data_IF_111248465060
#
_entry.id   IF_111248465060
#
_cell.length_a   1.000
_cell.length_b   1.000
_cell.length_c   1.000
_cell.angle_alpha   90.00
_cell.angle_beta   90.00
_cell.angle_gamma   90.00
#
_symmetry.space_group_name_H-M   'P 1'
#
loop_
_entity.id
_entity.type
_entity.pdbx_description
1 polymer ?
#
# COMPACT_ATOMS: atom_id res chain seq x y z
N UNK A 1 21.42 -15.83 -23.11
CA UNK A 1 21.85 -15.06 -22.16
C UNK A 1 20.81 -14.18 -21.97
N UNK A 2 20.45 -13.76 -20.65
CA UNK A 2 19.28 -12.76 -20.47
C UNK A 2 19.98 -11.39 -20.67
N UNK A 3 19.19 -10.45 -21.32
CA UNK A 3 19.67 -8.90 -21.15
C UNK A 3 18.55 -8.33 -20.88
N UNK A 4 19.10 -7.25 -20.13
CA UNK A 4 18.43 -5.89 -19.34
C UNK A 4 18.76 -4.86 -19.84
N UNK A 5 17.29 -3.84 -20.06
CA UNK A 5 17.09 -2.72 -19.68
C UNK A 5 16.14 -2.35 -18.96
N UNK A 6 16.24 -0.83 -18.74
CA UNK A 6 14.71 -0.14 -17.65
C UNK A 6 14.35 1.03 -18.90
N UNK A 7 13.51 1.57 -18.79
CA UNK A 7 13.07 2.80 -19.15
C UNK A 7 11.85 3.37 -18.15
N UNK A 8 12.50 4.96 -17.61
CA UNK A 8 11.50 5.64 -16.70
C UNK A 8 10.73 5.98 -17.84
N UNK A 9 9.24 6.07 -17.18
CA UNK A 9 8.19 6.90 -17.48
C UNK A 9 7.29 7.70 -15.81
N UNK A 10 7.41 8.76 -16.19
CA UNK A 10 6.83 9.66 -15.43
C UNK A 10 5.50 9.99 -15.76
N UNK A 11 4.73 9.32 -14.80
CA UNK A 11 3.10 9.57 -14.68
C UNK A 11 2.29 10.94 -14.15
N UNK A 12 1.53 11.74 -14.89
CA UNK A 12 0.83 12.72 -14.07
C UNK A 12 -0.56 12.44 -14.05
N UNK A 13 -0.60 12.81 -12.67
CA UNK A 13 -1.99 12.53 -11.91
C UNK A 13 -3.13 13.59 -12.45
N UNK A 14 -4.11 12.75 -12.88
CA UNK A 14 -5.16 13.89 -13.36
C UNK A 14 -5.79 14.58 -12.24
N UNK A 15 -5.57 14.47 -11.21
CA UNK A 15 -5.91 15.30 -9.83
C UNK A 15 -4.86 15.29 -8.77
N UNK A 16 -4.25 16.53 -8.51
CA UNK A 16 -3.50 16.33 -7.22
C UNK A 16 -3.56 15.44 -6.15
N UNK A 17 -3.09 14.51 -5.88
CA UNK A 17 -3.38 13.87 -4.79
C UNK A 17 -2.99 13.66 -3.60
N UNK A 18 -3.77 14.71 -2.34
CA UNK A 18 -3.26 14.64 -0.82
C UNK A 18 -2.73 13.12 -0.61
N UNK A 19 -1.71 13.25 0.23
CA UNK A 19 -0.91 12.05 1.07
C UNK A 19 -0.27 12.59 2.28
N UNK A 20 -0.45 11.64 3.38
CA UNK A 20 -0.14 12.24 4.57
C UNK A 20 1.42 12.36 4.26
N UNK A 21 2.17 13.12 3.45
CA UNK A 21 3.17 13.29 3.57
C UNK A 21 3.90 14.29 1.86
N UNK A 22 2.20 14.80 1.93
CA UNK A 22 2.22 16.12 0.72
C UNK A 22 1.04 15.65 -0.37
N UNK A 23 1.23 16.77 -1.57
CA UNK A 23 0.38 16.70 -2.37
C UNK A 23 1.47 16.17 -3.80
N UNK A 24 0.80 14.93 -4.25
CA UNK A 24 1.83 14.43 -5.40
C UNK A 24 1.13 14.57 -6.67
N UNK A 25 1.36 15.24 -7.78
CA UNK A 25 0.87 15.66 -9.21
C UNK A 25 1.74 14.81 -9.86
N UNK A 26 3.27 14.54 -9.88
CA UNK A 26 3.75 13.37 -10.84
C UNK A 26 4.05 11.62 -9.72
N UNK A 27 4.62 10.65 -11.00
CA UNK A 27 4.94 9.04 -10.13
C UNK A 27 6.48 8.99 -11.29
N UNK A 28 7.43 8.86 -10.42
CA UNK A 28 8.39 8.09 -11.65
C UNK A 28 8.06 6.61 -11.33
N UNK A 29 7.75 6.11 -12.50
CA UNK A 29 8.36 4.65 -12.54
C UNK A 29 9.59 3.85 -13.21
N UNK A 30 10.30 2.93 -13.37
CA UNK A 30 11.21 2.43 -13.49
C UNK A 30 10.95 0.60 -14.52
N UNK A 31 10.40 0.72 -15.47
CA UNK A 31 10.26 -0.37 -16.25
C UNK A 31 11.25 -1.47 -16.32
N UNK A 32 11.90 -2.27 -15.73
CA UNK A 32 12.60 -3.37 -16.19
C UNK A 32 12.45 -4.20 -17.24
N UNK A 33 12.73 -4.38 -18.07
CA UNK A 33 12.45 -4.93 -19.31
C UNK A 33 13.90 -6.31 -19.61
N UNK A 34 13.40 -7.29 -19.45
CA UNK A 34 14.29 -8.38 -19.51
C UNK A 34 13.86 -9.49 -20.63
N UNK A 35 14.87 -9.75 -21.65
CA UNK A 35 15.07 -10.38 -23.11
C UNK A 35 15.76 -11.52 -22.79
N UNK A 36 15.29 -12.49 -23.28
CA UNK A 36 16.49 -13.92 -23.60
C UNK A 36 15.34 -14.53 -24.71
N UNK A 37 15.99 -15.18 -25.83
CA UNK A 37 15.52 -15.92 -27.11
C UNK A 37 14.29 -15.39 -27.80
N UNK A 38 14.49 -13.97 -27.76
CA UNK A 38 13.06 -13.49 -28.47
C UNK A 38 11.88 -13.09 -27.16
N UNK A 39 11.95 -13.95 -26.09
CA UNK A 39 10.98 -13.65 -25.05
C UNK A 39 11.40 -12.49 -24.63
N UNK A 40 9.98 -11.50 -24.11
CA UNK A 40 10.21 -10.27 -23.05
C UNK A 40 9.67 -10.59 -21.68
N UNK A 41 9.99 -10.00 -20.70
CA UNK A 41 9.61 -10.23 -19.39
C UNK A 41 9.63 -8.51 -19.03
N UNK A 42 8.85 -7.88 -18.41
CA UNK A 42 8.69 -6.56 -18.06
C UNK A 42 8.30 -6.66 -16.61
N UNK A 43 8.74 -5.89 -15.57
CA UNK A 43 8.15 -5.53 -14.14
C UNK A 43 8.69 -3.66 -14.32
N UNK A 44 7.71 -3.52 -13.20
CA UNK A 44 7.98 -1.91 -12.13
C UNK A 44 9.01 -2.03 -11.33
N UNK A 45 9.48 -0.87 -11.37
CA UNK A 45 10.56 -0.68 -9.99
C UNK A 45 9.57 0.75 -9.88
N UNK A 46 8.58 1.06 -8.64
CA UNK A 46 7.58 1.85 -8.29
C UNK A 46 8.06 2.16 -7.27
N UNK A 47 8.43 3.62 -6.76
CA UNK A 47 8.47 4.37 -5.95
C UNK A 47 7.47 5.46 -5.34
N UNK A 48 7.41 5.25 -4.20
CA UNK A 48 6.47 6.83 -3.47
C UNK A 48 7.07 7.63 -2.86
N UNK A 49 7.68 8.88 -3.81
CA UNK A 49 8.24 9.95 -2.84
C UNK A 49 7.74 9.58 -1.55
N UNK A 50 8.95 9.86 -0.61
CA UNK A 50 8.68 10.24 1.32
C UNK A 50 8.71 8.48 1.71
N UNK A 51 7.82 8.14 0.73
CA UNK A 51 7.17 6.72 1.91
C UNK A 51 8.24 5.37 1.54
N UNK A 52 8.42 4.87 0.01
CA UNK A 52 9.71 4.12 -0.30
C UNK A 52 10.67 4.13 0.37
N UNK A 53 11.22 3.30 0.88
CA UNK A 53 12.73 2.72 1.37
C UNK A 53 14.09 3.49 0.60
N UNK A 54 13.67 2.86 -0.57
CA UNK A 54 14.73 3.15 -1.78
C UNK A 54 14.08 4.09 -2.66
N UNK A 55 13.57 5.40 -2.13
CA UNK A 55 12.99 6.47 -2.75
C UNK A 55 14.79 7.54 -1.80
N UNK A 56 16.10 7.05 -2.97
CA UNK A 56 17.21 7.68 -2.67
C UNK A 56 17.60 8.06 -4.47
N UNK A 57 18.33 8.81 -4.42
CA UNK A 57 19.07 9.57 -5.48
C UNK A 57 20.43 8.42 -6.15
N UNK A 58 20.78 7.71 -5.58
CA UNK A 58 21.44 6.43 -6.62
C UNK A 58 20.09 5.47 -6.91
N UNK A 59 19.08 6.11 -6.96
CA UNK A 59 18.20 5.18 -7.36
C UNK A 59 18.35 4.05 -8.52
N UNK A 60 18.09 4.98 -9.77
CA UNK A 60 18.25 5.01 -10.83
C UNK A 60 19.71 4.56 -11.37
N UNK A 61 20.56 5.13 -10.35
CA UNK A 61 22.14 4.35 -10.28
C UNK A 61 22.46 2.77 -10.67
N UNK A 62 21.81 2.64 -8.98
CA UNK A 62 21.02 1.33 -8.86
C UNK A 62 20.87 0.13 -9.62
N UNK A 63 19.72 0.40 -10.30
CA UNK A 63 18.95 0.11 -11.17
C UNK A 63 19.87 -0.36 -12.42
N UNK A 64 20.59 0.88 -13.17
CA UNK A 64 21.60 0.65 -14.08
C UNK A 64 22.40 -0.54 -14.06
N UNK A 65 23.07 -0.19 -12.72
CA UNK A 65 24.24 -1.69 -12.35
C UNK A 65 23.49 -2.86 -12.74
N UNK A 66 22.56 -2.94 -11.90
CA UNK A 66 21.67 -4.39 -12.01
C UNK A 66 21.64 -4.70 -13.65
N UNK A 67 21.27 -3.72 -14.60
CA UNK A 67 21.34 -3.91 -16.10
C UNK A 67 22.60 -4.87 -16.24
N UNK A 68 23.50 -3.71 -16.01
CA UNK A 68 24.74 -4.24 -16.27
C UNK A 68 25.58 -6.09 -15.93
N UNK A 69 25.17 -5.82 -14.80
CA UNK A 69 25.49 -6.90 -14.16
C UNK A 69 24.39 -8.07 -14.70
N UNK A 70 23.39 -8.07 -14.98
CA UNK A 70 22.53 -9.10 -15.44
C UNK A 70 23.33 -9.27 -17.41
N UNK A 71 23.48 -8.32 -18.04
CA UNK A 71 23.60 -8.54 -19.12
C UNK A 71 25.75 -9.15 -19.86
N UNK A 72 25.92 -8.50 -18.51
CA UNK A 72 27.70 -9.36 -18.32
C UNK A 72 27.62 -10.84 -17.64
N UNK A 73 27.00 -10.82 -17.30
CA UNK A 73 26.42 -12.51 -16.77
C UNK A 73 27.00 -12.51 -15.48
N UNK A 74 27.64 -11.14 -14.62
CA UNK A 74 28.27 -11.31 -13.29
C UNK A 74 26.83 -11.61 -12.15
N UNK A 75 27.93 -11.94 -10.87
CA UNK A 75 26.87 -12.04 -9.95
C UNK A 75 26.39 -11.19 -9.38
N UNK A 76 24.81 -10.77 -8.92
CA UNK A 76 24.00 -9.40 -9.31
C UNK A 76 24.80 -9.40 -7.71
N UNK A 77 24.35 -7.55 -7.09
CA UNK A 77 24.33 -7.19 -6.10
C UNK A 77 22.93 -8.23 -4.73
N UNK A 78 23.54 -7.62 -4.00
CA UNK A 78 22.48 -7.67 -2.57
C UNK A 78 21.28 -6.76 -3.52
N UNK A 79 19.73 -6.83 -3.79
CA UNK A 79 18.54 -6.14 -3.61
C UNK A 79 17.57 -5.83 -2.26
N UNK A 80 18.40 -6.77 -1.08
CA UNK A 80 17.49 -6.20 -0.02
C UNK A 80 17.21 -4.65 0.21
N UNK A 81 18.20 -3.95 0.53
CA UNK A 81 18.26 -2.38 0.40
C UNK A 81 17.31 -1.59 -0.62
N UNK A 82 16.58 -2.09 -1.93
CA UNK A 82 16.06 -2.02 -2.72
C UNK A 82 14.98 -2.32 -3.27
N UNK A 83 14.04 -2.43 -2.05
CA UNK A 83 12.77 -3.06 -2.36
C UNK A 83 12.11 -2.84 -3.44
N UNK A 84 11.71 -1.85 -4.24
CA UNK A 84 10.78 -1.46 -5.63
C UNK A 84 11.71 -2.01 -6.84
N UNK A 85 13.29 -1.95 -6.62
CA UNK A 85 14.06 -2.49 -8.03
C UNK A 85 13.82 -4.21 -7.70
N UNK A 86 13.97 -4.80 -5.91
CA UNK A 86 14.17 -6.14 -6.26
C UNK A 86 12.57 -6.97 -7.01
N UNK A 87 11.49 -6.09 -5.99
CA UNK A 87 9.62 -6.22 -6.64
C UNK A 87 9.82 -6.02 -8.42
N UNK A 88 10.47 -4.96 -9.55
CA UNK A 88 10.48 -4.70 -10.47
C UNK A 88 11.45 -6.24 -10.81
N UNK A 89 12.65 -6.50 -10.40
CA UNK A 89 13.38 -7.99 -11.04
C UNK A 89 12.90 -8.87 -10.92
N UNK A 90 12.07 -9.56 -9.77
CA UNK A 90 11.29 -10.87 -9.66
C UNK A 90 10.06 -10.63 -10.22
N UNK A 91 9.33 -9.60 -10.69
CA UNK A 91 8.03 -9.53 -11.71
C UNK A 91 8.66 -9.85 -13.32
N UNK A 92 10.05 -8.98 -13.64
CA UNK A 92 10.04 -9.29 -14.71
C UNK A 92 10.37 -10.86 -15.07
N UNK A 93 11.24 -10.94 -14.38
CA UNK A 93 11.86 -12.41 -14.32
C UNK A 93 10.78 -13.66 -14.43
N UNK A 94 9.59 -13.18 -13.46
CA UNK A 94 8.62 -14.05 -13.81
C UNK A 94 7.21 -13.92 -15.26
N UNK A 95 7.49 -12.53 -15.78
CA UNK A 95 7.06 -11.99 -16.80
C UNK A 95 7.77 -12.81 -18.36
N UNK A 96 9.15 -12.79 -18.23
CA UNK A 96 9.70 -13.50 -18.95
C UNK A 96 9.82 -15.08 -18.84
N UNK A 97 9.44 -16.04 -18.13
CA UNK A 97 9.24 -17.28 -17.54
C UNK A 97 7.81 -17.68 -18.41
N UNK A 98 6.74 -16.70 -17.85
CA UNK A 98 5.42 -16.61 -18.23
C UNK A 98 5.28 -17.45 -19.58
N UNK A 99 4.17 -18.25 -19.65
CA UNK A 99 3.29 -18.41 -21.08
C UNK A 99 2.83 -17.39 -21.55
N UNK A 100 2.37 -16.00 -21.10
CA UNK A 100 1.74 -14.75 -21.65
C UNK A 100 3.17 -13.92 -20.77
N UNK A 101 3.65 -12.64 -21.25
CA UNK A 101 4.22 -11.50 -20.79
C UNK A 101 3.40 -10.86 -19.41
N UNK A 102 2.04 -10.96 -19.35
CA UNK A 102 1.50 -9.90 -18.77
C UNK A 102 0.78 -10.61 -17.72
N UNK A 103 0.46 -11.96 -17.99
CA UNK A 103 -0.25 -12.88 -17.20
C UNK A 103 0.59 -13.88 -16.17
N UNK A 104 1.30 -13.36 -14.96
CA UNK A 104 2.04 -14.09 -14.22
C UNK A 104 1.37 -14.96 -13.44
N UNK A 105 -0.15 -14.50 -12.90
CA UNK A 105 -0.76 -15.50 -11.44
C UNK A 105 -2.12 -16.18 -12.60
N UNK A 106 -1.92 -16.65 -13.25
CA UNK A 106 -3.34 -17.50 -14.31
C UNK A 106 -4.78 -18.04 -13.06
N UNK A 107 -5.66 -17.12 -12.86
CA UNK A 107 -6.89 -17.14 -12.06
C UNK A 107 -7.92 -16.59 -12.80
N UNK A 108 -8.66 -17.41 -11.98
CA UNK A 108 -10.11 -16.43 -12.99
C UNK A 108 -10.46 -15.15 -13.13
N UNK A 109 -9.79 -14.24 -12.34
CA UNK A 109 -9.49 -12.84 -12.02
C UNK A 109 -8.80 -12.40 -13.30
N UNK A 110 -7.48 -13.24 -13.75
CA UNK A 110 -6.51 -12.70 -15.04
C UNK A 110 -7.26 -13.17 -16.30
N UNK A 111 -8.09 -13.99 -16.11
CA UNK A 111 -8.92 -14.63 -17.49
C UNK A 111 -10.14 -13.64 -17.81
N UNK A 112 -10.27 -12.73 -16.88
CA UNK A 112 -11.72 -12.10 -17.00
C UNK A 112 -13.02 -13.22 -16.58
N UNK A 113 -12.90 -14.00 -15.76
CA UNK A 113 -13.96 -14.85 -16.06
C UNK A 113 -14.43 -14.28 -13.81
N UNK A 114 -13.81 -13.53 -13.03
CA UNK A 114 -14.24 -13.08 -12.32
C UNK A 114 -13.90 -11.56 -11.74
N UNK A 115 -14.46 -11.21 -10.59
CA UNK A 115 -14.11 -9.86 -10.01
C UNK A 115 -13.51 -9.87 -9.20
N UNK A 116 -12.50 -8.87 -8.50
CA UNK A 116 -11.72 -8.71 -6.89
C UNK A 116 -12.79 -7.60 -6.71
N UNK A 117 -13.42 -8.07 -5.35
CA UNK A 117 -13.77 -7.03 -4.94
C UNK A 117 -13.23 -6.06 -4.30
N UNK A 118 -12.86 -4.60 -4.35
CA UNK A 118 -12.24 -3.67 -3.78
C UNK A 118 -13.18 -2.25 -3.00
N UNK A 119 -12.64 -1.75 -2.66
CA UNK A 119 -12.75 -0.38 -1.68
C UNK A 119 -12.53 0.52 -2.76
N UNK A 120 -13.61 1.70 -2.60
CA UNK A 120 -13.82 3.13 -2.68
C UNK A 120 -12.63 3.44 -1.75
N UNK A 121 -11.66 4.83 -2.12
CA UNK A 121 -10.83 5.66 -1.35
C UNK A 121 -11.56 6.82 -1.39
N UNK A 122 -11.47 7.30 0.21
CA UNK A 122 -11.73 9.04 0.44
C UNK A 122 -10.57 9.52 1.11
N UNK A 123 -10.21 10.72 -0.18
CA UNK A 123 -8.64 11.28 0.25
C UNK A 123 -8.81 12.39 1.73
N UNK A 124 -8.16 12.40 2.39
CA UNK A 124 -8.15 13.48 3.75
C UNK A 124 -8.32 15.08 2.60
N UNK A 125 -9.37 15.70 3.12
CA UNK A 125 -9.26 17.00 2.81
C UNK A 125 -10.38 17.78 4.12
N UNK A 126 -11.37 18.67 3.07
CA UNK A 126 -12.22 19.26 4.29
C UNK A 126 -13.22 18.47 4.30
N UNK A 127 -14.17 18.86 5.64
CA UNK A 127 -15.46 17.68 5.64
C UNK A 127 -16.41 17.68 4.60
N UNK A 128 -16.65 18.99 3.54
CA UNK A 128 -17.61 18.81 2.58
C UNK A 128 -16.69 17.98 1.69
N UNK A 129 -15.60 18.00 1.59
CA UNK A 129 -14.76 17.19 0.27
C UNK A 129 -14.74 15.72 0.41
N UNK A 130 -14.43 15.63 1.70
CA UNK A 130 -14.73 14.12 2.21
C UNK A 130 -15.82 13.28 1.62
N UNK A 131 -16.88 14.26 1.98
CA UNK A 131 -18.63 14.14 1.71
C UNK A 131 -19.13 14.09 0.70
N UNK A 132 -18.26 14.43 0.09
CA UNK A 132 -18.72 14.56 -1.89
C UNK A 132 -18.07 13.23 -2.21
N UNK A 133 -16.59 13.11 -1.78
CA UNK A 133 -15.84 11.63 -2.14
C UNK A 133 -16.82 10.48 -1.76
N UNK A 134 -17.64 10.35 -0.69
CA UNK A 134 -18.35 9.17 -0.17
C UNK A 134 -19.34 9.19 -0.70
N UNK A 135 -20.27 10.68 -1.10
CA UNK A 135 -21.86 10.60 -2.01
C UNK A 135 -21.28 9.94 -3.43
N UNK A 136 -19.87 10.69 -3.85
CA UNK A 136 -19.52 9.65 -5.01
C UNK A 136 -19.08 8.42 -5.76
N UNK A 137 -18.73 7.70 -4.18
CA UNK A 137 -18.68 6.22 -3.97
C UNK A 137 -19.64 5.50 -3.65
N UNK A 138 -20.62 6.07 -2.86
CA UNK A 138 -21.90 5.25 -3.18
C UNK A 138 -22.90 5.12 -4.06
N UNK A 139 -23.15 6.66 -5.28
CA UNK A 139 -23.39 6.13 -6.81
C UNK A 139 -22.52 5.61 -7.40
N UNK A 140 -21.40 5.17 -7.14
CA UNK A 140 -20.98 3.73 -7.94
C UNK A 140 -20.99 2.71 -7.44
N UNK A 141 -21.80 2.49 -6.44
CA UNK A 141 -22.31 1.12 -6.10
C UNK A 141 -21.13 0.42 -5.12
N UNK A 142 -19.95 1.14 -4.59
CA UNK A 142 -18.94 0.90 -3.62
C UNK A 142 -20.05 0.08 -1.88
N UNK A 143 -19.37 -1.16 -1.62
CA UNK A 143 -20.03 -1.51 -0.71
C UNK A 143 -19.14 -1.74 0.14
N UNK A 144 -17.43 -1.45 0.44
CA UNK A 144 -16.87 -0.82 0.83
C UNK A 144 -16.05 0.60 0.99
N UNK A 145 -16.02 1.46 1.37
CA UNK A 145 -15.43 2.96 1.85
C UNK A 145 -14.04 2.94 2.42
N UNK A 146 -12.97 2.88 2.30
CA UNK A 146 -11.85 3.31 3.13
C UNK A 146 -12.08 4.79 3.31
N UNK A 147 -11.57 5.33 4.69
CA UNK A 147 -11.73 6.61 4.62
C UNK A 147 -10.45 6.98 5.85
N UNK A 148 -9.54 7.74 5.11
CA UNK A 148 -8.17 8.34 5.60
C UNK A 148 -8.71 9.55 6.55
N UNK A 149 -8.28 8.77 7.79
CA UNK A 149 -8.46 9.82 9.07
C UNK A 149 -7.24 10.61 9.63
N UNK A 150 -7.37 11.42 11.08
CA UNK A 150 -6.51 11.75 11.51
C UNK A 150 -5.40 13.40 11.15
N UNK A 151 -5.98 13.62 10.18
CA UNK A 151 -5.66 14.88 9.31
C UNK A 151 -6.82 16.11 9.31
N UNK A 152 -8.02 16.24 9.89
CA UNK A 152 -8.94 16.96 10.13
C UNK A 152 -9.02 16.98 11.77
N UNK A 153 -9.59 17.68 12.88
CA UNK A 153 -10.63 17.20 13.63
C UNK A 153 -11.15 15.96 13.97
N UNK A 154 -11.04 15.66 15.69
CA UNK A 154 -11.60 14.28 15.22
C UNK A 154 -12.95 14.22 15.13
N UNK A 155 -13.62 14.96 15.65
CA UNK A 155 -14.85 15.11 16.01
C UNK A 155 -15.82 15.39 14.50
N UNK A 156 -15.21 16.11 13.86
CA UNK A 156 -15.12 16.60 12.46
C UNK A 156 -15.16 14.86 11.73
N UNK A 157 -14.48 14.10 11.90
CA UNK A 157 -14.42 12.86 11.26
C UNK A 157 -15.44 11.45 11.66
N UNK A 158 -15.76 11.72 13.29
CA UNK A 158 -16.88 11.48 13.68
C UNK A 158 -17.92 11.67 13.37
N UNK A 159 -18.28 12.64 12.83
CA UNK A 159 -19.68 13.29 12.69
C UNK A 159 -19.72 12.66 10.90
N UNK A 160 -18.34 12.73 10.15
CA UNK A 160 -18.55 12.12 8.85
C UNK A 160 -19.14 10.76 8.97
N UNK A 161 -18.18 9.68 9.82
CA UNK A 161 -18.64 8.18 10.04
C UNK A 161 -20.38 8.76 10.23
N UNK A 162 -20.83 8.84 11.67
CA UNK A 162 -22.46 9.05 11.92
C UNK A 162 -23.18 9.33 10.75
N UNK A 163 -22.91 10.21 10.21
CA UNK A 163 -23.86 10.40 8.78
C UNK A 163 -23.64 9.26 8.06
N UNK A 164 -22.76 8.49 7.62
CA UNK A 164 -22.53 7.41 6.92
C UNK A 164 -23.40 6.41 7.21
N UNK A 165 -22.68 6.00 8.74
CA UNK A 165 -24.05 5.18 9.73
C UNK A 165 -25.22 5.38 9.91
N UNK A 166 -25.55 6.23 9.83
CA UNK A 166 -27.37 6.82 9.77
C UNK A 166 -28.09 6.31 8.42
N UNK A 167 -27.26 6.39 7.38
CA UNK A 167 -28.03 6.26 6.08
C UNK A 167 -27.59 4.96 5.70
N UNK A 168 -26.53 3.81 5.66
CA UNK A 168 -26.19 2.62 5.52
C UNK A 168 -25.87 1.97 6.85
N UNK A 169 -26.16 1.26 7.45
CA UNK A 169 -25.72 -0.11 8.39
C UNK A 169 -24.57 -0.65 7.92
N UNK A 170 -23.87 -1.66 8.82
CA UNK A 170 -22.78 -2.79 8.62
C UNK A 170 -22.99 -3.49 7.55
N UNK A 171 -24.27 -3.79 7.69
CA UNK A 171 -24.07 -4.94 6.72
C UNK A 171 -24.25 -4.87 4.93
N UNK A 172 -24.41 -3.24 4.96
CA UNK A 172 -24.78 -2.84 3.87
C UNK A 172 -23.14 -1.87 3.10
N UNK A 173 -22.74 -1.39 4.07
CA UNK A 173 -21.39 -0.61 3.85
C UNK A 173 -20.54 -0.96 4.56
N UNK A 174 -19.47 -1.90 4.33
CA UNK A 174 -18.22 -2.18 5.24
C UNK A 174 -17.32 -0.46 5.10
N UNK A 175 -17.28 -0.27 6.38
CA UNK A 175 -16.24 0.76 6.33
C UNK A 175 -14.46 0.61 6.86
N UNK A 176 -13.82 1.07 6.32
CA UNK A 176 -12.34 0.94 6.77
C UNK A 176 -12.32 2.47 7.11
N UNK A 177 -11.23 2.30 8.10
CA UNK A 177 -10.29 3.76 8.06
C UNK A 177 -8.76 3.57 8.26
N UNK A 178 -8.20 4.75 8.11
CA UNK A 178 -6.74 4.56 7.75
C UNK A 178 -6.41 5.67 8.26
N UNK A 179 -5.44 5.56 9.45
CA UNK A 179 -4.75 7.20 10.55
C UNK A 179 -3.35 7.17 9.81
N UNK A 180 -2.70 6.36 9.07
CA UNK A 180 -1.18 6.78 8.90
C UNK A 180 -0.35 6.90 10.04
N UNK A 181 -0.86 6.43 11.04
CA UNK A 181 0.12 6.38 12.25
C UNK A 181 -0.50 7.88 12.75
N UNK A 182 -1.40 8.65 12.94
CA UNK A 182 -1.74 9.86 13.34
C UNK A 182 -1.82 9.92 14.90
N UNK A 183 -2.34 8.90 15.24
CA UNK A 183 -3.05 8.84 16.93
C UNK A 183 -2.20 8.90 17.71
N UNK A 184 -1.94 10.21 18.46
CA UNK A 184 -0.62 9.80 19.65
C UNK A 184 -0.56 8.77 20.80
N UNK A 185 0.20 8.56 21.04
CA UNK A 185 0.26 6.68 21.92
C UNK A 185 -1.14 7.06 23.19
N UNK A 186 -0.97 7.90 23.54
CA UNK A 186 -1.82 8.04 24.67
C UNK A 186 -3.07 7.94 24.80
N UNK A 187 -3.72 8.51 23.38
CA UNK A 187 -5.16 8.85 22.92
C UNK A 187 -5.39 7.48 22.21
N UNK A 188 -4.65 7.01 21.63
CA UNK A 188 -5.20 5.80 20.38
C UNK A 188 -6.58 5.27 20.72
N UNK A 189 -5.87 4.54 22.17
CA UNK A 189 -7.46 3.60 22.40
C UNK A 189 -8.79 4.05 22.83
N UNK A 190 -8.84 5.70 23.27
CA UNK A 190 -9.82 6.47 23.19
C UNK A 190 -10.53 6.73 22.35
N UNK A 191 -9.80 6.66 21.25
CA UNK A 191 -10.08 6.92 19.95
C UNK A 191 -10.73 6.13 19.53
N UNK A 192 -10.26 4.81 19.40
CA UNK A 192 -10.35 3.55 18.53
C UNK A 192 -11.54 2.99 19.60
N UNK A 193 -11.69 3.18 21.02
CA UNK A 193 -13.21 3.10 21.61
C UNK A 193 -14.41 4.08 21.32
N UNK A 194 -14.10 5.49 20.23
CA UNK A 194 -14.98 6.38 19.91
C UNK A 194 -15.11 5.93 18.72
N UNK A 195 -14.77 5.23 18.04
CA UNK A 195 -14.78 4.29 16.27
C UNK A 195 -15.55 3.32 16.35
N UNK A 196 -15.20 2.65 17.52
CA UNK A 196 -16.15 1.10 17.45
C UNK A 196 -17.48 1.38 17.47
N UNK A 197 -18.18 2.64 18.16
CA UNK A 197 -19.45 2.73 17.60
C UNK A 197 -20.49 3.05 16.35
N UNK A 198 -19.08 2.89 15.55
CA UNK A 198 -19.40 3.08 13.91
C UNK A 198 -19.43 1.82 13.14
N UNK A 199 -19.19 0.54 13.71
CA UNK A 199 -18.97 -0.70 13.26
C UNK A 199 -18.18 -0.97 12.48
N UNK A 200 -16.80 -0.16 12.79
CA UNK A 200 -15.60 -0.17 11.62
C UNK A 200 -15.26 -1.51 11.47
N UNK A 201 -14.68 -2.03 10.29
CA UNK A 201 -14.20 -3.18 9.92
C UNK A 201 -12.69 -3.04 10.13
N UNK A 202 -11.97 -2.26 10.22
CA UNK A 202 -10.64 -2.48 10.80
C UNK A 202 -9.90 -0.76 10.87
N UNK A 203 -9.29 -0.52 11.50
CA UNK A 203 -8.59 0.96 11.62
C UNK A 203 -6.83 0.44 10.68
N UNK A 204 -6.15 0.97 9.82
CA UNK A 204 -5.23 1.22 9.50
C UNK A 204 -4.05 1.91 10.45
N UNK A 205 -2.88 1.29 10.62
CA UNK A 205 -1.78 2.00 11.31
C UNK A 205 -2.01 2.99 12.34
N UNK A 206 -3.00 2.74 13.65
CA UNK A 206 -3.92 4.40 14.24
C UNK A 206 -2.61 4.82 14.99
N UNK A 207 -1.02 4.55 14.66
CA UNK A 207 0.05 4.82 15.59
C UNK A 207 1.14 4.91 15.16
N UNK A 208 2.14 5.83 15.06
CA UNK A 208 3.36 5.97 14.32
C UNK A 208 3.62 4.34 14.84
N UNK A 209 4.81 4.11 13.65
CA UNK A 209 5.75 2.80 13.26
C UNK A 209 6.72 2.73 14.55
N UNK A 210 7.30 1.66 14.44
CA UNK A 210 8.62 1.09 15.35
C UNK A 210 8.30 1.53 16.77
N UNK A 211 6.92 1.66 17.25
CA UNK A 211 6.32 1.25 18.37
C UNK A 211 5.48 -0.07 18.91
N UNK A 212 6.33 -1.24 18.90
CA UNK A 212 5.81 -2.58 18.58
C UNK A 212 5.08 -2.63 20.30
N UNK A 213 5.37 -2.65 21.43
CA UNK A 213 5.08 -2.85 22.51
C UNK A 213 3.38 -2.09 22.67
N UNK A 214 3.54 -0.94 22.00
CA UNK A 214 2.78 -0.04 22.41
C UNK A 214 1.47 -0.75 21.53
N UNK A 215 1.74 -0.86 19.74
CA UNK A 215 0.49 -1.74 18.76
C UNK A 215 0.05 -3.12 19.22
N UNK A 216 0.92 -3.83 20.25
CA UNK A 216 0.70 -4.84 20.86
C UNK A 216 -0.49 -4.65 21.76
N UNK A 217 -0.45 -3.83 22.66
CA UNK A 217 -1.39 -3.31 23.49
C UNK A 217 -2.19 -2.88 22.92
N UNK A 218 -2.69 -2.22 21.86
CA UNK A 218 -3.78 -1.63 21.16
C UNK A 218 -4.33 -3.18 20.33
N UNK A 219 -3.76 -3.68 19.85
CA UNK A 219 -4.09 -5.02 18.99
C UNK A 219 -5.19 -5.76 19.71
N UNK A 220 -4.42 -5.97 21.51
CA UNK A 220 -5.45 -7.05 22.46
C UNK A 220 -6.41 -6.30 22.83
N UNK A 221 -6.52 -4.96 23.01
CA UNK A 221 -7.25 -3.98 24.03
C UNK A 221 -8.52 -3.35 22.67
N UNK A 222 -8.06 -2.78 21.84
CA UNK A 222 -8.62 -2.50 20.89
C UNK A 222 -10.45 -3.23 20.37
N UNK A 223 -11.40 -2.29 20.49
CA UNK A 223 -12.88 -2.74 19.97
C UNK A 223 -12.70 -2.39 18.54
N UNK A 224 -11.82 -2.20 17.70
CA UNK A 224 -11.88 -2.19 16.27
C UNK A 224 -10.56 -2.98 15.85
N UNK A 225 -10.89 -4.20 14.83
CA UNK A 225 -9.73 -4.42 14.38
C UNK A 225 -8.72 -4.07 13.73
N UNK A 226 -7.45 -3.95 14.17
CA UNK A 226 -6.41 -3.22 13.59
C UNK A 226 -5.84 -4.09 12.36
N UNK A 227 -4.88 -3.03 11.46
CA UNK A 227 -3.87 -3.53 10.37
C UNK A 227 -2.97 -2.80 10.23
N UNK A 228 -1.89 -3.27 10.36
CA UNK A 228 -0.76 -2.76 10.13
C UNK A 228 -0.63 -2.93 8.58
N UNK A 229 0.30 -1.61 8.06
CA UNK A 229 0.69 -1.12 6.66
C UNK A 229 2.24 -0.80 6.86
N UNK A 230 2.25 0.51 7.49
CA UNK A 230 3.86 1.38 7.16
C UNK A 230 4.54 0.63 8.26
N UNK A 231 4.06 -0.30 9.26
CA UNK A 231 4.84 -0.74 10.92
C UNK A 231 6.20 -1.72 9.39
N UNK A 232 5.80 -2.30 8.54
CA UNK A 232 6.47 -3.36 7.51
C UNK A 232 7.38 -2.70 6.65
N UNK A 233 7.36 -1.42 6.17
CA UNK A 233 7.66 -0.95 5.59
C UNK A 233 9.16 -0.69 6.07
N UNK A 234 10.71 -0.98 5.11
CA UNK A 234 12.05 -1.13 5.76
C UNK A 234 12.39 -2.49 6.65
N UNK A 235 11.08 -3.51 7.09
CA UNK A 235 11.50 -4.94 7.50
C UNK A 235 11.66 -5.64 6.36
N UNK A 236 12.67 -6.37 5.61
CA UNK A 236 12.82 -6.74 4.51
C UNK A 236 13.03 -8.59 4.74
N UNK A 237 13.82 -8.80 5.88
CA UNK A 237 14.26 -10.12 6.37
C UNK A 237 13.10 -11.49 7.04
N UNK A 238 12.90 -12.37 6.54
CA UNK A 238 11.64 -12.92 6.57
C UNK A 238 11.60 -13.32 8.60
N UNK A 239 12.85 -13.58 9.02
CA UNK A 239 12.63 -13.76 10.84
C UNK A 239 12.56 -12.41 11.16
N UNK A 240 12.76 -11.51 11.21
CA UNK A 240 12.05 -10.20 11.30
C UNK A 240 10.71 -9.46 11.12
N UNK A 241 10.21 -9.85 9.74
CA UNK A 241 8.96 -9.84 9.52
C UNK A 241 8.21 -10.69 10.64
N UNK A 242 8.51 -11.84 10.48
CA UNK A 242 8.34 -13.29 11.55
C UNK A 242 7.94 -12.78 12.91
N UNK A 243 9.03 -12.04 13.49
CA UNK A 243 8.69 -11.20 14.95
C UNK A 243 7.69 -10.56 14.95
N UNK A 244 7.72 -9.21 13.96
CA UNK A 244 6.92 -8.15 14.37
C UNK A 244 5.67 -9.09 14.55
N UNK A 245 5.30 -10.07 13.46
CA UNK A 245 3.95 -10.37 13.44
C UNK A 245 3.50 -11.30 14.47
N UNK A 246 3.87 -11.95 14.82
CA UNK A 246 4.08 -12.50 16.30
C UNK A 246 4.39 -12.02 17.25
N UNK A 247 4.95 -10.99 17.54
CA UNK A 247 4.59 -10.14 18.80
C UNK A 247 3.28 -9.24 18.70
N UNK A 248 2.93 -8.41 17.34
CA UNK A 248 1.85 -7.24 17.72
C UNK A 248 0.70 -8.38 17.70
N UNK A 249 0.73 -9.48 16.40
CA UNK A 249 -0.38 -10.00 16.13
C UNK A 249 -1.62 -9.09 15.91
N UNK A 250 -1.64 -8.60 14.96
CA UNK A 250 -2.47 -7.73 13.78
C UNK A 250 -3.68 -8.64 13.64
N UNK A 251 -4.73 -7.90 13.80
CA UNK A 251 -6.29 -8.37 12.65
C UNK A 251 -6.13 -8.72 11.61
N UNK A 252 -5.36 -7.39 10.57
CA UNK A 252 -5.18 -7.50 9.54
C UNK A 252 -3.13 -7.01 9.13
N UNK A 253 -3.01 -7.23 7.77
CA UNK A 253 -1.84 -6.88 7.40
C UNK A 253 -2.26 -5.96 6.14
N UNK A 254 -1.56 -5.05 5.62
CA UNK A 254 -1.62 -4.39 4.32
C UNK A 254 -0.59 -5.09 3.50
N UNK A 255 -0.36 -5.52 2.50
CA UNK A 255 1.21 -5.68 1.80
C UNK A 255 0.75 -4.60 0.35
N UNK A 256 2.04 -3.97 0.46
CA UNK A 256 2.53 -3.23 -0.95
C UNK A 256 3.51 -3.94 -1.57
N UNK A 257 3.99 -4.67 -2.17
CA UNK A 257 4.69 -5.73 -2.66
C UNK A 257 6.16 -4.67 -3.16
N UNK A 258 5.26 -3.46 -3.44
CA UNK A 258 6.79 -2.55 -4.04
C UNK A 258 7.70 -2.15 -3.13
N UNK A 259 6.87 -1.66 -1.81
CA UNK A 259 7.56 -1.33 -0.64
C UNK A 259 8.24 -2.50 0.55
N UNK A 260 7.91 -3.49 0.11
CA UNK A 260 8.19 -5.23 0.61
C UNK A 260 9.29 -5.63 -0.18
N UNK A 261 9.48 -5.79 -0.93
CA UNK A 261 10.66 -6.38 -2.03
C UNK A 261 10.36 -7.51 -2.49
N UNK A 262 8.64 -8.05 -2.96
CA UNK A 262 8.15 -9.26 -3.51
C UNK A 262 7.65 -9.89 -2.90
#
# INVERSE_FOLDING_TARGET
>A
MIQAKFVKHTFDFKRPSGTSRGILTTKDSWFLILTEHGKKGVGECSILKGLSYDDHPTFETTLRALCDQINTGQALMDLTPWPAIKMGYETALLSLNSAMTYNLFPSLFTQGKAAIPINGLVWMGSFDYMKEQIDSLLDREFDCIKIKIGAIDFDEELRLLAQLRNRYSASTISIRVDANGAFGPKEALGKLDKLSAFEIHSIEQPIAVKQWQLMTDLCKKSPVPIALDEELIGVFDFETQSELLSQIQPQYVIFKPSLLGG
#
